data_IF_346984612268
#
_entry.id   IF_346984612268
#
_cell.length_a   1.000
_cell.length_b   1.000
_cell.length_c   1.000
_cell.angle_alpha   90.00
_cell.angle_beta   90.00
_cell.angle_gamma   90.00
#
_symmetry.space_group_name_H-M   'P 1'
#
loop_
_entity.id
_entity.type
_entity.pdbx_description
1 polymer ?
#
# COMPACT_ATOMS: atom_id res chain seq x y z
N UNK A 1 -14.34 -15.69 10.90
CA UNK A 1 -13.09 -15.57 11.29
C UNK A 1 -12.52 -16.90 10.74
N UNK A 2 -11.67 -16.62 10.05
CA UNK A 2 -10.74 -17.71 9.66
C UNK A 2 -10.08 -18.37 10.20
N UNK A 3 -10.20 -19.29 11.07
CA UNK A 3 -8.82 -19.81 11.80
C UNK A 3 -7.68 -19.72 11.23
N UNK A 4 -6.59 -18.95 10.96
CA UNK A 4 -5.49 -18.92 10.34
C UNK A 4 -4.65 -20.24 11.15
N UNK A 5 -4.02 -21.60 10.49
CA UNK A 5 -3.37 -22.49 11.10
C UNK A 5 -2.40 -21.92 11.94
N UNK A 6 -1.60 -22.22 13.28
CA UNK A 6 -0.28 -22.34 13.98
C UNK A 6 0.70 -22.34 12.97
N UNK A 7 1.33 -21.13 12.50
CA UNK A 7 2.68 -21.07 11.84
C UNK A 7 3.33 -22.24 12.60
N UNK A 8 3.77 -22.23 13.60
CA UNK A 8 4.75 -23.04 14.08
C UNK A 8 4.45 -24.80 14.01
N UNK A 9 3.01 -25.23 13.47
CA UNK A 9 3.04 -26.52 13.40
C UNK A 9 2.56 -26.81 11.35
N UNK A 10 3.26 -25.65 10.73
CA UNK A 10 3.20 -26.06 9.14
C UNK A 10 5.02 -26.40 9.16
N UNK A 11 4.60 -27.25 7.79
CA UNK A 11 5.87 -27.81 6.76
C UNK A 11 6.54 -26.37 6.37
N UNK A 12 7.57 -26.68 5.77
CA UNK A 12 8.52 -25.59 5.43
C UNK A 12 7.55 -25.24 3.81
N UNK A 13 7.04 -26.42 3.01
CA UNK A 13 6.22 -26.52 2.06
C UNK A 13 5.23 -25.50 2.14
N UNK A 14 4.18 -25.63 3.45
CA UNK A 14 2.61 -25.22 3.41
C UNK A 14 3.14 -23.30 3.81
N UNK A 15 4.66 -23.16 4.19
CA UNK A 15 4.99 -21.83 5.18
C UNK A 15 5.37 -21.22 3.71
N UNK A 16 5.99 -21.93 2.83
CA UNK A 16 6.23 -20.79 1.50
C UNK A 16 4.86 -20.52 1.09
N UNK A 17 3.70 -21.77 0.75
CA UNK A 17 2.60 -21.16 0.05
C UNK A 17 1.89 -19.95 0.77
N UNK A 18 1.67 -20.15 2.05
CA UNK A 18 1.14 -19.12 2.84
C UNK A 18 2.10 -17.21 1.87
N UNK A 19 3.23 -17.52 2.44
CA UNK A 19 3.76 -16.38 1.90
C UNK A 19 3.41 -15.93 0.14
N UNK A 20 3.78 -17.04 -0.72
CA UNK A 20 3.08 -17.01 -1.88
C UNK A 20 1.43 -16.35 -2.00
N UNK A 21 0.69 -16.71 -1.25
CA UNK A 21 -0.83 -16.29 -0.76
C UNK A 21 -0.58 -14.39 -0.24
N UNK A 22 0.00 -14.82 0.43
CA UNK A 22 0.30 -13.03 0.99
C UNK A 22 1.15 -11.93 0.05
N UNK A 23 1.71 -12.69 -0.76
CA UNK A 23 2.54 -12.19 -2.22
C UNK A 23 1.36 -11.63 -2.83
N UNK A 24 0.48 -12.37 -3.57
CA UNK A 24 -0.36 -12.05 -4.44
C UNK A 24 -1.59 -11.09 -3.77
N UNK A 25 -1.88 -11.27 -2.43
CA UNK A 25 -2.75 -10.74 -1.71
C UNK A 25 -2.23 -8.90 -1.48
N UNK A 26 -1.06 -8.52 -1.24
CA UNK A 26 -0.17 -7.68 -1.50
C UNK A 26 -0.31 -7.17 -2.97
N UNK A 27 -0.39 -7.42 -4.19
CA UNK A 27 -0.54 -6.72 -5.45
C UNK A 27 -1.81 -6.58 -5.60
N UNK A 28 -2.45 -7.24 -5.19
CA UNK A 28 -4.06 -6.85 -5.30
C UNK A 28 -4.42 -5.54 -4.40
N UNK A 29 -3.84 -5.31 -3.40
CA UNK A 29 -4.09 -4.63 -2.64
C UNK A 29 -3.67 -3.32 -3.10
N UNK A 30 -2.00 -3.64 -3.62
CA UNK A 30 -1.41 -2.24 -4.29
C UNK A 30 -2.30 -2.14 -5.44
N UNK A 31 -2.73 -2.83 -6.31
CA UNK A 31 -3.41 -2.41 -7.71
C UNK A 31 -5.01 -1.80 -7.20
N UNK A 32 -5.59 -2.11 -6.28
CA UNK A 32 -7.13 -1.57 -5.74
C UNK A 32 -6.42 0.01 -5.01
N UNK A 33 -5.42 0.42 -4.56
CA UNK A 33 -4.88 1.34 -3.66
C UNK A 33 -4.34 2.32 -4.77
N UNK A 34 -4.10 2.01 -5.94
CA UNK A 34 -3.68 2.32 -7.10
C UNK A 34 -4.95 3.23 -7.98
N UNK A 35 -6.38 2.25 -7.94
CA UNK A 35 -7.45 2.68 -8.90
C UNK A 35 -8.13 3.76 -7.82
N UNK A 36 -7.98 3.48 -6.20
CA UNK A 36 -8.83 4.69 -5.34
C UNK A 36 -7.62 5.92 -5.84
N UNK A 37 -6.84 6.02 -5.85
CA UNK A 37 -5.74 7.28 -6.17
C UNK A 37 -6.18 8.09 -7.26
N UNK A 38 -6.05 6.82 -8.51
CA UNK A 38 -6.59 7.88 -9.52
C UNK A 38 -7.68 7.92 -9.62
N UNK A 39 -9.04 7.34 -8.80
CA UNK A 39 -10.41 8.25 -8.66
C UNK A 39 -9.94 9.46 -8.30
N UNK A 40 -9.69 9.53 -7.06
CA UNK A 40 -9.23 10.91 -6.15
C UNK A 40 -8.61 11.99 -7.13
N UNK A 41 -7.93 11.93 -8.35
CA UNK A 41 -7.20 12.38 -9.08
C UNK A 41 -8.26 12.98 -9.94
N UNK A 42 -9.08 11.68 -10.54
CA UNK A 42 -10.02 12.65 -11.49
C UNK A 42 -11.09 13.23 -10.94
N UNK A 43 -11.80 13.07 -9.14
CA UNK A 43 -12.38 13.96 -8.47
C UNK A 43 -11.89 15.32 -8.38
N UNK A 44 -10.33 15.46 -8.40
CA UNK A 44 -9.98 16.51 -8.00
C UNK A 44 -10.00 17.46 -9.69
N UNK A 45 -9.72 16.99 -10.57
CA UNK A 45 -9.24 17.30 -11.74
C UNK A 45 -10.68 18.41 -12.11
N UNK A 46 -12.25 17.47 -11.99
CA UNK A 46 -13.39 17.70 -12.22
C UNK A 46 -13.87 18.88 -10.99
N UNK A 47 -13.16 19.16 -10.03
CA UNK A 47 -13.50 20.26 -9.28
C UNK A 47 -12.07 21.25 -9.52
N UNK A 48 -11.34 21.08 -10.22
CA UNK A 48 -10.07 22.53 -10.59
C UNK A 48 -9.07 22.49 -9.54
N UNK A 49 -8.80 21.26 -8.52
CA UNK A 49 -8.30 20.96 -7.17
C UNK A 49 -6.91 20.56 -8.04
N UNK A 50 -5.84 21.15 -7.22
CA UNK A 50 -4.48 20.79 -7.16
C UNK A 50 -4.41 19.15 -7.26
N UNK A 51 -3.63 18.58 -8.17
CA UNK A 51 -3.30 17.39 -8.31
C UNK A 51 -2.26 16.62 -6.61
N UNK A 52 -1.38 17.51 -6.79
CA UNK A 52 -0.01 17.57 -5.92
C UNK A 52 -0.71 18.14 -4.71
N UNK A 53 -0.59 16.85 -3.70
CA UNK A 53 -1.31 17.51 -2.15
C UNK A 53 0.03 17.02 -0.62
N UNK A 54 0.92 17.88 -0.94
CA UNK A 54 2.00 17.39 0.08
C UNK A 54 1.75 17.01 1.40
N UNK A 55 0.56 18.08 2.11
CA UNK A 55 -0.13 17.68 3.36
C UNK A 55 -1.01 15.98 2.95
N UNK A 56 -1.08 15.63 2.13
CA UNK A 56 -1.49 14.17 1.84
C UNK A 56 -0.39 13.33 2.24
N UNK A 57 0.43 13.50 1.15
CA UNK A 57 1.64 12.25 1.58
C UNK A 57 2.32 12.91 2.57
N UNK A 58 2.58 13.64 3.27
CA UNK A 58 2.65 13.93 4.86
C UNK A 58 1.95 12.60 5.68
N UNK A 59 0.30 12.71 5.73
CA UNK A 59 -0.73 12.45 6.46
C UNK A 59 -0.28 10.73 5.79
N UNK A 60 0.17 10.41 4.88
CA UNK A 60 0.10 9.12 4.61
C UNK A 60 1.37 8.23 4.96
N UNK A 61 2.53 9.08 5.14
CA UNK A 61 3.77 8.56 5.74
C UNK A 61 3.64 8.47 7.22
N UNK A 62 2.82 9.20 7.75
CA UNK A 62 2.61 9.77 9.71
C UNK A 62 1.73 8.25 9.13
N UNK A 63 0.59 7.91 9.03
CA UNK A 63 0.26 6.65 9.18
C UNK A 63 0.84 5.26 8.75
N UNK A 64 2.08 4.92 7.77
CA UNK A 64 2.79 4.01 7.85
C UNK A 64 3.82 3.87 8.53
N UNK A 65 4.28 4.91 9.39
CA UNK A 65 4.51 5.15 10.70
C UNK A 65 4.29 4.43 11.71
N UNK A 66 3.19 4.74 11.73
CA UNK A 66 1.79 4.41 13.32
C UNK A 66 1.38 2.86 12.71
N UNK A 67 1.51 2.02 11.96
CA UNK A 67 0.98 1.11 11.40
C UNK A 67 2.42 0.35 11.29
N UNK A 68 3.87 0.86 11.44
CA UNK A 68 4.97 -0.43 11.35
C UNK A 68 5.14 -0.19 12.77
N UNK A 69 5.41 0.70 13.74
CA UNK A 69 5.24 0.55 14.81
C UNK A 69 4.22 -0.17 15.47
N UNK A 70 3.20 0.04 15.21
CA UNK A 70 1.97 -1.02 15.87
C UNK A 70 1.85 -2.87 15.43
N UNK A 71 2.66 -3.23 14.16
CA UNK A 71 3.15 -4.01 13.69
C UNK A 71 4.11 -4.51 14.57
N UNK A 72 4.99 -4.14 14.52
CA UNK A 72 6.45 -4.42 15.16
C UNK A 72 7.83 -4.38 13.91
N UNK A 73 7.56 -3.83 13.02
CA UNK A 73 8.24 -3.74 11.96
C UNK A 73 8.81 -2.04 11.76
N UNK A 74 10.09 -2.26 11.38
CA UNK A 74 11.32 -1.32 10.98
C UNK A 74 10.05 -0.15 10.32
N UNK A 75 9.93 0.88 10.74
CA UNK A 75 9.04 2.12 10.43
C UNK A 75 10.08 2.84 9.30
N UNK A 76 11.20 2.61 8.93
CA UNK A 76 12.23 3.18 7.90
C UNK A 76 11.56 2.40 6.65
N UNK A 77 12.01 1.06 6.62
CA UNK A 77 11.49 0.25 5.30
C UNK A 77 10.09 0.07 5.16
N UNK A 78 8.76 0.69 6.34
CA UNK A 78 7.64 0.64 5.77
C UNK A 78 7.41 2.11 4.89
N UNK A 79 7.80 3.24 5.66
CA UNK A 79 7.94 3.84 4.85
C UNK A 79 8.35 4.45 3.15
N UNK A 80 9.90 3.56 3.42
CA UNK A 80 10.27 3.02 1.82
C UNK A 80 9.45 2.78 0.69
N UNK A 81 8.57 1.35 1.57
CA UNK A 81 7.63 1.02 0.78
C UNK A 81 6.00 2.06 0.51
N UNK A 82 5.92 2.99 1.42
CA UNK A 82 4.88 3.60 1.12
C UNK A 82 5.23 5.02 -0.15
N UNK A 83 6.72 5.05 0.05
CA UNK A 83 6.79 5.87 -1.03
C UNK A 83 7.02 5.47 -2.44
N UNK A 84 7.24 3.81 -2.56
CA UNK A 84 7.38 3.90 -3.90
C UNK A 84 5.68 3.46 -3.87
N UNK A 85 4.88 3.31 -3.24
CA UNK A 85 3.55 3.38 -4.08
C UNK A 85 2.69 5.18 -4.21
N UNK A 86 3.43 6.10 -3.37
CA UNK A 86 3.11 7.72 -3.82
C UNK A 86 3.53 7.20 -5.28
N UNK A 87 5.00 7.17 -5.29
CA UNK A 87 5.73 7.74 -6.90
C UNK A 87 4.94 6.50 -7.84
N UNK A 88 4.28 5.45 -7.41
CA UNK A 88 3.63 4.65 -8.60
C UNK A 88 2.16 5.41 -8.94
N UNK A 89 1.79 5.97 -8.15
CA UNK A 89 0.54 6.85 -8.71
C UNK A 89 0.70 8.01 -9.19
N UNK A 90 1.79 8.97 -9.07
CA UNK A 90 2.23 9.94 -9.45
C UNK A 90 2.62 9.43 -11.46
N UNK A 91 3.19 8.51 -11.57
CA UNK A 91 3.81 8.04 -12.37
C UNK A 91 2.75 7.70 -13.36
N UNK A 92 1.85 6.62 -12.82
CA UNK A 92 0.22 6.82 -13.70
C UNK A 92 -0.86 7.80 -13.59
N UNK A 93 -0.36 9.08 -13.18
CA UNK A 93 -1.26 10.04 -13.64
C UNK A 93 -0.87 10.69 -14.42
N UNK A 94 0.44 10.66 -14.78
CA UNK A 94 1.64 11.43 -15.55
C UNK A 94 0.79 11.22 -16.79
N UNK A 95 0.82 9.47 -17.15
CA UNK A 95 0.98 8.54 -18.29
C UNK A 95 -0.79 8.84 -18.53
N UNK A 96 -1.31 8.91 -17.62
CA UNK A 96 -3.01 9.15 -18.18
C UNK A 96 -3.16 10.93 -18.76
N UNK A 97 -2.74 11.79 -18.54
CA UNK A 97 -2.58 13.36 -19.21
C UNK A 97 -2.37 13.46 -20.65
#
# INVERSE_FOLDING_TARGET
MSETPNPEEMSLDELRREIEDIDREIVELIARRTYVADTVAAVKAERDLPTTDEGQEERVMERAGDNAERFDVDANLVKAIFRLLIELNKVEQRESR
#
